data_IF_550756823919
#
_entry.id   IF_550756823919
#
_cell.length_a   1.000
_cell.length_b   1.000
_cell.length_c   1.000
_cell.angle_alpha   90.00
_cell.angle_beta   90.00
_cell.angle_gamma   90.00
#
_symmetry.space_group_name_H-M   'P 1'
#
loop_
_entity.id
_entity.type
_entity.pdbx_description
1 polymer ?
#
# COMPACT_ATOMS: atom_id res chain seq x y z
N UNK A 1 25.67 16.46 -18.53
CA UNK A 1 24.26 15.61 -17.83
C UNK A 1 23.58 16.41 -16.42
N UNK A 2 24.78 17.08 -16.05
CA UNK A 2 23.81 17.94 -14.51
C UNK A 2 23.16 19.33 -15.25
N UNK A 3 23.64 19.49 -16.39
CA UNK A 3 22.79 20.40 -17.10
C UNK A 3 20.75 20.27 -17.16
N UNK A 4 20.68 18.96 -17.59
CA UNK A 4 19.38 18.17 -17.87
C UNK A 4 18.89 17.78 -16.34
N UNK A 5 19.09 18.30 -14.92
CA UNK A 5 18.69 18.04 -13.78
C UNK A 5 18.10 19.51 -13.31
N UNK A 6 17.07 19.28 -13.44
CA UNK A 6 16.04 20.88 -12.40
C UNK A 6 16.01 20.99 -10.39
N UNK A 7 16.55 21.82 -10.55
CA UNK A 7 16.65 22.20 -9.18
C UNK A 7 14.84 22.80 -8.75
N UNK A 8 13.57 22.91 -9.73
CA UNK A 8 12.56 22.95 -9.29
C UNK A 8 12.05 22.45 -10.00
N UNK A 9 10.46 21.76 -9.17
CA UNK A 9 9.44 21.29 -10.37
C UNK A 9 8.98 22.21 -11.64
N UNK A 10 8.69 23.35 -11.28
CA UNK A 10 8.41 24.17 -12.03
C UNK A 10 9.20 24.33 -13.48
N UNK A 11 10.45 23.70 -13.28
CA UNK A 11 11.63 23.39 -14.66
C UNK A 11 11.88 22.20 -15.35
N UNK A 12 11.24 21.19 -14.83
CA UNK A 12 10.96 20.02 -14.75
C UNK A 12 10.07 19.59 -16.30
N UNK A 13 10.90 18.42 -16.59
CA UNK A 13 9.95 17.86 -17.65
C UNK A 13 9.49 16.60 -17.42
N UNK A 14 9.69 15.84 -16.37
CA UNK A 14 10.01 14.27 -15.99
C UNK A 14 10.58 14.69 -14.66
N UNK A 15 9.72 13.59 -13.98
CA UNK A 15 9.87 13.59 -12.71
C UNK A 15 10.77 11.56 -12.40
N UNK A 16 11.65 11.51 -11.51
CA UNK A 16 12.43 10.43 -11.24
C UNK A 16 12.58 9.83 -10.32
N UNK A 17 12.26 8.49 -9.93
CA UNK A 17 12.28 7.95 -8.81
C UNK A 17 13.99 7.35 -8.79
N UNK A 18 14.82 8.43 -7.95
CA UNK A 18 16.00 7.57 -8.09
C UNK A 18 16.24 6.10 -7.33
N UNK A 19 15.84 6.21 -6.36
CA UNK A 19 16.02 5.02 -5.64
C UNK A 19 15.15 3.68 -6.32
N UNK A 20 14.56 3.84 -7.26
CA UNK A 20 14.52 2.87 -8.16
C UNK A 20 15.65 2.84 -9.24
N UNK A 21 15.70 3.35 -10.10
CA UNK A 21 16.08 3.47 -11.02
C UNK A 21 17.98 3.90 -10.68
N UNK A 22 18.54 3.76 -9.74
CA UNK A 22 19.95 3.18 -9.76
C UNK A 22 20.20 2.30 -8.95
N UNK A 23 18.91 1.87 -9.19
CA UNK A 23 19.02 -0.33 -8.58
C UNK A 23 18.18 -0.60 -9.48
N UNK A 24 18.17 -0.26 -10.79
CA UNK A 24 18.03 -1.31 -11.43
C UNK A 24 19.05 -1.67 -12.63
N UNK A 25 19.11 -3.42 -12.26
CA UNK A 25 19.55 -4.32 -12.58
C UNK A 25 19.29 -4.84 -13.63
N UNK A 26 20.39 -4.63 -14.68
CA UNK A 26 20.61 -4.81 -16.60
C UNK A 26 20.68 -3.62 -16.87
N UNK A 27 20.55 -2.63 -16.50
CA UNK A 27 21.09 -1.27 -17.18
C UNK A 27 22.72 -0.83 -16.33
N UNK A 28 23.48 -0.67 -17.71
CA UNK A 28 24.70 -0.10 -16.87
C UNK A 28 25.56 -1.00 -16.36
N UNK A 29 25.36 -2.57 -15.81
CA UNK A 29 25.96 -3.64 -15.65
C UNK A 29 25.13 -3.67 -14.22
N UNK A 30 25.87 -4.75 -13.77
CA UNK A 30 25.53 -5.86 -12.06
C UNK A 30 25.42 -4.68 -10.83
N UNK A 31 26.36 -3.77 -10.90
CA UNK A 31 26.32 -2.53 -9.33
C UNK A 31 24.90 -2.49 -8.71
N UNK A 32 25.08 -2.88 -7.38
CA UNK A 32 23.89 -2.78 -6.42
C UNK A 32 23.36 -1.32 -6.50
N UNK A 33 24.12 -0.44 -6.98
CA UNK A 33 23.68 0.87 -7.16
C UNK A 33 24.82 1.67 -8.31
N UNK A 34 23.94 2.77 -9.08
CA UNK A 34 24.84 3.45 -9.96
C UNK A 34 24.02 4.51 -10.53
N UNK A 35 25.07 5.21 -10.23
CA UNK A 35 24.79 6.55 -10.67
C UNK A 35 24.53 6.92 -12.16
N UNK A 36 25.19 6.43 -12.92
CA UNK A 36 25.78 5.96 -14.27
C UNK A 36 23.97 5.90 -15.15
N UNK A 37 22.95 5.16 -14.65
CA UNK A 37 21.97 4.75 -14.52
C UNK A 37 20.69 6.07 -14.83
N UNK A 38 21.26 6.87 -13.79
CA UNK A 38 20.74 8.02 -14.13
C UNK A 38 21.10 8.90 -15.16
N UNK A 39 22.32 9.36 -15.73
CA UNK A 39 22.82 9.70 -16.70
C UNK A 39 22.12 9.23 -18.38
N UNK A 40 21.86 7.68 -18.00
CA UNK A 40 21.50 7.39 -19.47
C UNK A 40 19.93 7.77 -19.45
N UNK A 41 20.00 8.12 -18.63
CA UNK A 41 18.01 8.25 -18.65
C UNK A 41 17.70 9.35 -18.82
N UNK A 42 19.03 10.33 -18.31
CA UNK A 42 18.67 11.67 -19.13
C UNK A 42 18.64 11.78 -20.49
N UNK A 43 19.62 11.27 -20.91
CA UNK A 43 20.06 11.25 -22.51
C UNK A 43 19.05 10.45 -22.51
N UNK A 44 17.84 9.60 -22.36
CA UNK A 44 16.97 8.77 -23.34
C UNK A 44 15.99 9.93 -23.34
N UNK A 45 15.79 10.42 -22.34
CA UNK A 45 14.81 11.64 -22.22
C UNK A 45 15.08 12.62 -23.61
N UNK A 46 16.13 13.35 -23.71
CA UNK A 46 16.71 14.46 -24.39
C UNK A 46 16.22 13.44 -25.71
N UNK A 47 16.71 12.39 -25.96
CA UNK A 47 16.50 11.52 -27.45
C UNK A 47 15.26 11.46 -27.42
N UNK A 48 14.51 11.32 -27.07
CA UNK A 48 12.68 10.84 -26.73
C UNK A 48 11.66 12.33 -27.12
N UNK A 49 12.30 13.54 -26.56
CA UNK A 49 11.74 14.60 -27.01
C UNK A 49 12.29 15.47 -28.26
N UNK A 50 13.57 14.83 -28.06
CA UNK A 50 13.95 15.74 -29.00
C UNK A 50 14.81 17.18 -28.80
N UNK A 51 14.63 17.11 -27.71
CA UNK A 51 14.97 18.76 -26.86
C UNK A 51 16.24 18.23 -25.56
N UNK A 52 17.27 19.38 -25.88
CA UNK A 52 18.74 19.18 -25.53
C UNK A 52 18.35 19.75 -23.84
N UNK A 53 17.65 20.50 -24.20
CA UNK A 53 17.03 20.86 -22.66
C UNK A 53 16.33 20.38 -21.47
N UNK A 54 15.50 19.43 -22.59
CA UNK A 54 14.71 18.42 -21.33
C UNK A 54 15.35 18.12 -20.07
N UNK A 55 14.69 18.07 -19.15
CA UNK A 55 15.27 17.86 -17.89
C UNK A 55 14.42 17.05 -17.02
N UNK A 56 15.18 16.91 -15.91
CA UNK A 56 14.35 16.01 -15.00
C UNK A 56 14.70 16.27 -13.26
N UNK A 57 13.79 16.23 -12.45
CA UNK A 57 13.69 16.84 -11.53
C UNK A 57 13.55 14.96 -10.36
N UNK A 58 14.47 14.96 -9.32
CA UNK A 58 15.39 13.74 -8.99
C UNK A 58 14.49 14.04 -7.47
N UNK A 59 13.93 12.54 -7.33
CA UNK A 59 14.00 11.96 -5.76
C UNK A 59 14.35 11.15 -5.16
N UNK A 60 14.78 11.27 -4.02
CA UNK A 60 15.69 9.95 -3.34
C UNK A 60 15.12 9.54 -2.19
N UNK A 61 14.77 8.70 -1.89
CA UNK A 61 15.16 7.96 -0.26
C UNK A 61 16.23 8.55 0.45
N UNK A 62 16.31 9.02 1.54
CA UNK A 62 17.17 8.83 2.44
C UNK A 62 17.93 7.88 2.93
N UNK A 63 17.41 6.44 2.86
CA UNK A 63 17.80 5.34 2.73
C UNK A 63 19.08 4.63 1.36
N UNK A 64 19.06 5.66 0.06
CA UNK A 64 19.52 6.10 -0.96
C UNK A 64 21.06 6.41 -0.68
N UNK A 65 21.11 7.29 0.22
CA UNK A 65 22.81 8.24 0.97
C UNK A 65 22.90 7.24 1.80
N UNK A 66 22.11 6.50 2.89
CA UNK A 66 22.54 5.61 3.96
C UNK A 66 23.73 4.65 3.60
N UNK A 67 23.34 4.23 2.37
CA UNK A 67 23.78 2.73 1.84
C UNK A 67 25.39 3.48 0.88
N UNK A 68 26.27 3.87 1.31
CA UNK A 68 27.07 4.57 0.19
C UNK A 68 28.25 3.42 0.50
N UNK A 69 27.88 2.26 0.91
CA UNK A 69 29.00 1.01 0.49
C UNK A 69 28.42 0.48 -0.18
N UNK A 70 27.49 0.26 -0.70
CA UNK A 70 26.53 0.07 -1.77
C UNK A 70 26.44 0.14 -3.48
N UNK A 71 27.00 1.15 -3.22
CA UNK A 71 27.99 1.65 -4.58
C UNK A 71 28.80 1.02 -5.14
N UNK A 72 29.01 0.64 -6.45
CA UNK A 72 30.34 -0.09 -6.90
C UNK A 72 31.22 0.99 -6.77
N UNK A 73 31.11 2.19 -7.05
CA UNK A 73 32.18 3.32 -7.03
C UNK A 73 31.82 4.32 -5.69
N UNK A 74 32.47 4.24 -4.44
CA UNK A 74 32.45 5.33 -3.91
C UNK A 74 32.45 6.76 -3.99
N UNK A 75 33.06 7.19 -5.02
CA UNK A 75 32.92 8.33 -5.98
C UNK A 75 31.61 9.06 -6.51
N UNK A 76 30.59 7.91 -6.71
CA UNK A 76 29.25 8.19 -6.85
C UNK A 76 28.56 8.70 -5.60
N UNK A 77 28.78 7.94 -4.22
CA UNK A 77 28.45 8.18 -3.18
C UNK A 77 28.35 9.66 -3.54
N UNK A 78 29.71 10.35 -3.30
CA UNK A 78 29.64 11.39 -2.89
C UNK A 78 29.25 12.31 -3.90
N UNK A 79 28.99 11.88 -5.11
CA UNK A 79 28.57 12.88 -6.02
C UNK A 79 26.74 12.93 -5.65
N UNK A 80 26.50 12.35 -5.73
CA UNK A 80 24.67 12.02 -4.96
C UNK A 80 24.89 12.74 -3.64
N UNK A 81 26.00 12.62 -2.94
CA UNK A 81 25.70 13.68 -1.57
C UNK A 81 26.29 15.08 -2.32
N UNK A 82 26.83 15.57 -2.84
CA UNK A 82 27.15 17.02 -3.65
C UNK A 82 26.06 16.97 -4.07
N UNK A 83 24.68 16.33 -5.11
CA UNK A 83 23.54 17.07 -5.82
C UNK A 83 22.42 16.95 -4.95
N UNK A 84 22.48 16.38 -3.77
CA UNK A 84 21.37 16.64 -2.53
C UNK A 84 22.11 18.00 -1.71
N UNK A 85 23.19 18.21 -1.86
CA UNK A 85 23.60 19.42 -0.99
C UNK A 85 23.32 21.35 -1.95
N UNK A 86 23.81 20.38 -3.75
CA UNK A 86 22.79 21.75 -4.33
C UNK A 86 21.86 22.23 -4.76
N UNK A 87 20.66 20.66 -4.33
CA UNK A 87 19.66 20.85 -4.64
C UNK A 87 18.93 20.41 -5.90
N UNK A 88 19.99 19.77 -6.30
CA UNK A 88 19.71 18.75 -7.77
C UNK A 88 18.77 17.69 -7.66
N UNK A 89 18.80 16.74 -6.26
CA UNK A 89 18.56 16.13 -6.00
C UNK A 89 17.23 16.34 -4.23
N UNK A 90 15.95 16.32 -4.50
CA UNK A 90 14.86 16.51 -3.46
C UNK A 90 15.32 15.01 -2.52
N UNK A 91 15.93 15.06 -1.36
CA UNK A 91 16.07 13.52 -0.76
C UNK A 91 14.63 14.00 1.08
N UNK A 92 14.18 12.53 0.63
CA UNK A 92 13.03 12.58 1.69
C UNK A 92 13.32 10.83 2.38
N UNK A 93 12.13 10.97 3.12
CA UNK A 93 12.31 10.06 3.86
C UNK A 93 11.38 8.87 3.20
N UNK A 94 10.26 9.34 2.19
CA UNK A 94 9.71 7.82 1.26
C UNK A 94 9.88 8.79 -0.22
N UNK A 95 10.62 8.08 -1.18
CA UNK A 95 10.61 8.50 -2.46
C UNK A 95 9.49 8.79 -3.19
N UNK A 96 8.82 7.27 -3.15
CA UNK A 96 7.30 7.17 -3.78
C UNK A 96 6.65 7.81 -3.50
N UNK A 97 6.25 8.06 -2.19
CA UNK A 97 5.16 9.53 -1.74
C UNK A 97 5.19 10.40 -2.27
N UNK A 98 6.62 11.24 -2.51
CA UNK A 98 6.74 12.35 -2.83
C UNK A 98 7.01 12.74 -4.58
N UNK A 99 7.27 11.50 -4.86
CA UNK A 99 7.18 11.77 -6.69
C UNK A 99 5.27 11.47 -7.19
N UNK A 100 4.72 10.48 -6.27
CA UNK A 100 3.01 10.14 -6.50
C UNK A 100 2.85 11.44 -6.00
N UNK A 101 2.75 12.13 -5.34
CA UNK A 101 2.16 13.82 -4.32
C UNK A 101 2.31 14.68 -5.75
N UNK A 102 3.97 14.66 -6.63
CA UNK A 102 4.48 15.89 -7.74
C UNK A 102 3.65 15.27 -8.96
N UNK A 103 3.71 14.08 -8.83
CA UNK A 103 3.12 13.69 -10.23
C UNK A 103 1.34 13.99 -10.63
N UNK A 104 0.77 13.61 -9.49
CA UNK A 104 -0.59 13.90 -8.98
C UNK A 104 -0.98 15.70 -9.06
N UNK A 105 -0.18 16.37 -8.64
CA UNK A 105 -0.14 17.81 -8.89
C UNK A 105 0.12 18.50 -10.18
N UNK A 106 0.97 18.02 -10.74
CA UNK A 106 1.83 18.60 -12.13
C UNK A 106 1.54 18.00 -13.61
N UNK A 107 0.88 16.82 -13.52
CA UNK A 107 0.58 16.13 -14.38
C UNK A 107 2.02 15.28 -15.21
N UNK A 108 2.84 15.73 -14.72
CA UNK A 108 4.07 15.49 -15.22
C UNK A 108 4.31 13.91 -15.44
N UNK A 109 5.12 13.33 -16.29
CA UNK A 109 5.36 12.07 -16.38
C UNK A 109 6.38 11.69 -15.36
N UNK A 110 6.28 10.17 -14.66
CA UNK A 110 7.46 9.87 -13.96
C UNK A 110 8.59 8.15 -14.90
N UNK A 111 9.54 8.52 -14.68
CA UNK A 111 10.74 7.51 -15.27
C UNK A 111 10.59 6.52 -13.52
N UNK A 112 10.23 5.47 -13.91
CA UNK A 112 10.47 4.28 -12.99
C UNK A 112 10.16 2.82 -13.84
N UNK A 113 10.46 1.96 -12.46
CA UNK A 113 10.23 0.79 -12.94
C UNK A 113 9.03 0.14 -11.72
N UNK A 114 9.18 0.99 -11.04
CA UNK A 114 7.86 0.39 -9.93
C UNK A 114 6.58 0.40 -10.05
N UNK A 115 5.14 -0.32 -9.95
CA UNK A 115 4.09 -0.46 -10.26
C UNK A 115 3.20 0.33 -9.28
N UNK A 116 3.79 0.77 -8.09
CA UNK A 116 3.60 1.33 -6.79
C UNK A 116 2.15 0.51 -6.45
N UNK A 117 1.70 -0.79 -6.16
CA UNK A 117 0.74 -1.35 -6.35
C UNK A 117 0.18 -0.87 -4.96
N UNK A 118 1.11 -0.69 -3.50
CA UNK A 118 1.09 -0.49 -2.56
C UNK A 118 0.38 0.98 -2.16
N UNK A 119 0.04 1.54 -2.78
CA UNK A 119 -0.27 3.20 -3.06
C UNK A 119 -1.64 3.51 -4.01
N UNK A 120 -1.87 2.44 -3.84
CA UNK A 120 -3.39 2.29 -5.23
C UNK A 120 -4.40 2.58 -4.42
N UNK A 121 -4.32 2.26 -3.28
CA UNK A 121 -5.52 2.90 -1.74
C UNK A 121 -5.57 4.07 -1.59
N UNK A 122 -4.03 4.73 -1.69
CA UNK A 122 -4.39 5.96 -1.20
C UNK A 122 -4.06 7.10 -2.36
N UNK A 123 -3.61 6.41 -3.71
CA UNK A 123 -3.65 7.23 -5.14
C UNK A 123 -4.30 6.47 -6.42
N UNK A 124 -5.54 6.54 -5.76
CA UNK A 124 -6.28 5.73 -6.72
C UNK A 124 -6.10 6.37 -8.72
N UNK A 125 -5.82 7.20 -8.78
CA UNK A 125 -5.33 7.45 -10.04
C UNK A 125 -4.65 6.59 -10.92
N UNK A 126 -3.52 6.12 -10.07
CA UNK A 126 -2.41 5.12 -10.49
C UNK A 126 -3.34 3.77 -11.53
N UNK A 127 -4.48 3.53 -11.09
CA UNK A 127 -5.11 2.33 -11.12
C UNK A 127 -5.48 2.90 -12.77
N UNK A 128 -4.56 1.68 -13.67
CA UNK A 128 -5.04 2.14 -15.58
C UNK A 128 -4.54 3.04 -15.95
N UNK A 129 -3.64 3.76 -15.05
CA UNK A 129 -2.51 4.87 -15.91
C UNK A 129 -1.08 3.95 -17.01
N UNK A 130 -1.86 4.64 -18.06
CA UNK A 130 -1.08 4.05 -19.50
C UNK A 130 -0.41 5.05 -19.99
N UNK A 131 0.13 6.66 -19.72
CA UNK A 131 0.43 7.26 -20.48
C UNK A 131 1.64 7.99 -19.54
N UNK A 132 1.15 8.58 -17.87
CA UNK A 132 1.91 8.98 -17.22
C UNK A 132 3.21 8.54 -16.59
N UNK A 133 3.25 6.87 -17.05
CA UNK A 133 4.93 6.26 -16.27
C UNK A 133 5.29 5.85 -17.48
N UNK A 134 6.70 6.15 -17.91
CA UNK A 134 7.80 5.55 -18.31
C UNK A 134 8.99 4.67 -17.43
N UNK A 135 8.96 4.09 -18.14
CA UNK A 135 10.10 2.62 -17.64
C UNK A 135 11.55 3.03 -18.28
N UNK A 136 12.73 2.78 -17.64
CA UNK A 136 13.95 2.69 -18.87
C UNK A 136 14.05 1.00 -19.28
N UNK A 137 14.52 1.22 -20.34
CA UNK A 137 14.47 -0.48 -20.83
C UNK A 137 16.05 -0.05 -21.41
N UNK A 138 16.91 -1.06 -21.25
CA UNK A 138 18.25 -1.47 -22.23
C UNK A 138 18.07 -1.64 -23.48
N UNK A 139 18.89 -0.58 -24.35
CA UNK A 139 18.69 -0.21 -25.95
C UNK A 139 20.07 -0.92 -26.16
N UNK A 140 20.60 -1.04 -27.78
CA UNK A 140 21.30 -1.36 -28.11
C UNK A 140 22.67 -0.55 -27.90
N UNK A 141 24.00 -0.40 -27.60
CA UNK A 141 24.91 -0.26 -27.68
C UNK A 141 25.49 0.30 -26.15
N UNK A 142 24.80 -0.16 -25.11
CA UNK A 142 24.71 0.07 -23.45
C UNK A 142 23.51 1.29 -23.25
N UNK A 143 23.06 1.49 -24.22
CA UNK A 143 22.40 3.06 -23.82
C UNK A 143 20.75 2.41 -23.08
N UNK A 144 19.97 3.25 -23.33
CA UNK A 144 18.44 3.25 -22.28
C UNK A 144 17.31 3.95 -23.28
N UNK A 145 16.68 3.14 -23.72
CA UNK A 145 14.90 3.96 -24.22
C UNK A 145 14.15 3.78 -22.87
N UNK A 146 13.33 4.33 -23.31
CA UNK A 146 12.03 5.19 -22.16
C UNK A 146 10.83 4.48 -23.23
N UNK A 147 10.15 3.57 -22.15
CA UNK A 147 8.72 2.89 -23.11
C UNK A 147 7.71 3.24 -21.76
N UNK A 148 6.29 3.31 -22.90
CA UNK A 148 5.48 3.72 -21.75
C UNK A 148 5.32 2.02 -20.69
N UNK A 149 5.29 2.19 -19.50
CA UNK A 149 4.69 1.71 -18.06
C UNK A 149 3.15 1.62 -18.28
N UNK A 150 2.55 0.36 -18.62
CA UNK A 150 1.02 0.47 -18.32
C UNK A 150 0.69 0.13 -16.88
N UNK A 151 0.95 0.71 -16.10
CA UNK A 151 -0.07 0.09 -14.38
C UNK A 151 -0.84 -0.57 -14.57
N UNK A 152 -1.65 -0.87 -15.51
CA UNK A 152 -2.65 -1.49 -15.38
C UNK A 152 -3.86 -1.65 -14.24
N UNK A 153 -4.52 -3.04 -13.91
CA UNK A 153 -5.40 -2.69 -12.89
C UNK A 153 -4.90 -3.71 -12.18
N UNK A 154 -5.21 -3.58 -10.56
CA UNK A 154 -5.02 -4.82 -9.62
C UNK A 154 -6.01 -5.07 -8.52
N UNK A 155 -6.09 -5.97 -8.56
CA UNK A 155 -7.60 -6.20 -8.09
C UNK A 155 -7.30 -5.91 -5.79
N UNK A 156 -8.01 -5.20 -5.60
CA UNK A 156 -7.97 -4.85 -3.97
C UNK A 156 -7.31 -5.63 -2.82
N UNK A 157 -7.79 -7.04 -3.11
CA UNK A 157 -6.63 -7.94 -2.81
C UNK A 157 -5.41 -8.09 -2.95
N UNK A 158 -4.84 -8.12 -3.99
CA UNK A 158 -3.22 -8.10 -4.58
C UNK A 158 -2.55 -6.14 -3.61
N UNK A 159 -3.76 -5.40 -3.80
CA UNK A 159 -3.50 -3.83 -3.44
C UNK A 159 -3.02 -4.22 -1.64
N UNK A 160 -3.52 -4.97 -1.02
CA UNK A 160 -3.51 -5.01 0.30
C UNK A 160 -2.41 -6.24 0.79
N UNK A 161 -2.58 -6.99 0.08
CA UNK A 161 -1.55 -7.84 -0.20
C UNK A 161 0.04 -7.06 0.43
N UNK A 162 0.33 -6.71 -1.11
CA UNK A 162 1.43 -5.60 -1.07
C UNK A 162 1.76 -4.65 -0.15
N UNK A 163 0.63 -3.94 0.36
CA UNK A 163 0.61 -2.84 1.43
C UNK A 163 0.89 -3.40 2.70
N UNK A 164 0.61 -4.29 3.10
CA UNK A 164 1.05 -4.86 3.88
C UNK A 164 2.95 -5.92 3.76
N UNK A 165 3.14 -6.33 3.25
CA UNK A 165 4.28 -6.67 2.56
C UNK A 165 5.43 -5.53 2.52
N UNK A 166 5.16 -4.50 2.57
CA UNK A 166 5.49 -3.01 2.44
C UNK A 166 5.60 -2.72 3.63
N UNK A 167 5.10 -2.88 4.92
CA UNK A 167 4.96 -2.43 6.35
C UNK A 167 6.06 -3.74 7.11
N UNK A 168 5.78 -4.86 6.68
CA UNK A 168 6.56 -6.14 6.68
C UNK A 168 7.91 -5.83 6.81
N UNK A 169 8.14 -5.42 5.43
CA UNK A 169 9.54 -4.89 4.79
C UNK A 169 10.22 -3.93 5.68
N UNK A 170 9.53 -2.73 5.90
CA UNK A 170 9.86 -1.87 6.93
C UNK A 170 9.90 -2.27 7.88
N UNK A 171 9.20 -2.72 8.52
CA UNK A 171 9.46 -3.24 10.46
C UNK A 171 10.66 -4.53 10.57
N UNK A 172 11.10 -4.71 9.48
CA UNK A 172 12.09 -5.67 9.35
C UNK A 172 11.74 -7.21 9.96
N UNK A 173 10.79 -7.84 9.50
CA UNK A 173 9.79 -9.23 9.76
C UNK A 173 9.75 -9.94 8.39
N UNK A 174 10.23 -9.68 7.66
CA UNK A 174 10.53 -10.49 6.66
C UNK A 174 11.77 -11.24 6.16
N UNK A 175 12.45 -12.98 6.57
CA UNK A 175 13.56 -13.13 6.65
C UNK A 175 13.75 -13.85 4.69
N UNK A 176 14.39 -14.61 5.01
CA UNK A 176 15.10 -15.14 3.37
C UNK A 176 13.79 -15.60 2.47
N UNK A 177 14.04 -14.77 1.41
CA UNK A 177 12.67 -14.96 0.20
C UNK A 177 11.48 -14.25 0.44
N UNK A 178 11.89 -13.12 0.94
CA UNK A 178 10.51 -12.33 1.81
C UNK A 178 9.19 -12.83 2.40
N UNK A 179 9.91 -14.17 2.92
CA UNK A 179 8.82 -14.95 3.80
C UNK A 179 8.49 -14.38 5.21
N UNK A 180 7.53 -14.21 5.71
CA UNK A 180 7.23 -13.75 6.95
C UNK A 180 7.58 -14.22 8.13
N UNK A 181 8.59 -13.45 9.15
CA UNK A 181 9.26 -14.47 10.10
C UNK A 181 8.00 -14.81 11.20
N UNK A 182 7.19 -16.12 10.72
CA UNK A 182 6.20 -16.42 11.50
C UNK A 182 5.86 -16.11 12.96
N UNK A 183 7.24 -16.52 14.37
CA UNK A 183 7.68 -17.05 15.33
C UNK A 183 7.18 -15.29 15.68
N UNK A 184 7.30 -14.48 15.10
CA UNK A 184 6.92 -12.77 15.22
C UNK A 184 5.55 -12.41 14.85
N UNK A 185 5.31 -12.87 13.81
CA UNK A 185 4.34 -11.86 13.35
C UNK A 185 2.84 -12.89 13.68
N UNK A 186 2.91 -13.60 14.36
CA UNK A 186 1.67 -14.92 14.94
C UNK A 186 1.71 -14.34 15.96
N UNK A 187 2.36 -13.49 16.82
CA UNK A 187 2.54 -13.59 17.95
C UNK A 187 1.53 -12.36 18.73
N UNK A 188 1.41 -12.55 19.57
CA UNK A 188 0.96 -11.16 20.01
C UNK A 188 1.89 -10.70 21.31
N UNK A 189 2.22 -9.34 21.05
CA UNK A 189 3.30 -8.33 22.03
C UNK A 189 3.06 -7.13 23.16
N UNK A 190 3.29 -7.19 24.03
CA UNK A 190 3.04 -6.30 24.97
C UNK A 190 4.64 -5.23 25.22
N UNK A 191 4.33 -4.22 25.02
CA UNK A 191 5.50 -3.37 25.55
C UNK A 191 5.39 -2.91 27.70
N UNK A 192 6.78 -3.37 27.88
CA UNK A 192 6.94 -3.13 29.17
C UNK A 192 6.52 -1.88 29.78
N UNK A 193 7.11 -0.60 29.06
CA UNK A 193 6.65 0.75 29.05
C UNK A 193 5.05 0.76 29.69
N UNK A 194 4.86 1.34 31.21
CA UNK A 194 3.26 1.34 31.14
C UNK A 194 2.36 2.75 30.57
N UNK A 195 1.68 2.63 30.37
CA UNK A 195 0.67 2.74 29.28
C UNK A 195 1.02 3.07 28.15
N UNK A 196 1.92 2.35 28.02
CA UNK A 196 1.74 1.85 26.34
C UNK A 196 0.81 1.50 25.18
N UNK A 197 -0.15 2.18 24.41
CA UNK A 197 -1.35 1.59 24.11
C UNK A 197 -1.29 1.30 22.26
N UNK A 198 0.18 0.84 21.64
CA UNK A 198 0.37 0.80 20.74
C UNK A 198 0.54 -0.50 20.61
N UNK A 199 0.41 -1.47 21.70
CA UNK A 199 0.54 -2.77 21.80
C UNK A 199 -0.26 -3.54 22.88
N UNK A 200 -0.94 -3.18 22.98
CA UNK A 200 -2.42 -2.86 23.83
C UNK A 200 -3.85 -3.83 23.19
N UNK A 201 -3.53 -4.70 23.15
CA UNK A 201 -4.86 -5.39 23.06
C UNK A 201 -6.29 -5.49 23.48
N UNK A 202 -6.42 -5.07 24.47
CA UNK A 202 -7.23 -4.89 25.26
C UNK A 202 -8.20 -3.41 25.38
N UNK A 203 -7.04 -2.45 25.02
CA UNK A 203 -7.68 -1.10 25.44
C UNK A 203 -7.44 -0.15 23.52
N UNK A 204 -6.84 -0.43 23.00
CA UNK A 204 -6.53 -0.34 21.77
C UNK A 204 -7.48 -0.25 20.90
N UNK A 205 -7.31 -0.05 19.78
CA UNK A 205 -7.78 -0.60 18.42
C UNK A 205 -7.57 -1.12 17.29
N UNK A 206 -5.93 -0.69 17.64
CA UNK A 206 -5.22 -1.49 16.63
C UNK A 206 -4.20 -1.89 17.54
N UNK A 207 -3.02 -2.98 17.20
CA UNK A 207 -1.85 -3.43 17.83
C UNK A 207 -0.89 -3.45 16.76
N UNK A 208 -0.31 -3.01 16.49
CA UNK A 208 1.12 -2.64 15.49
C UNK A 208 2.18 -4.39 15.66
N UNK A 209 2.40 -4.24 14.39
CA UNK A 209 3.32 -5.39 14.24
C UNK A 209 4.56 -4.66 15.03
N UNK A 210 5.51 -5.75 15.85
CA UNK A 210 6.79 -5.23 16.25
C UNK A 210 7.86 -4.55 15.31
N UNK A 211 8.68 -3.57 15.70
CA UNK A 211 10.08 -3.29 14.87
C UNK A 211 10.84 -4.46 15.24
N UNK A 212 11.72 -4.87 14.13
CA UNK A 212 12.83 -5.56 14.82
C UNK A 212 14.28 -4.93 14.42
N UNK A 213 14.72 -5.29 15.61
CA UNK A 213 15.88 -4.23 16.13
C UNK A 213 17.55 -5.57 16.59
N UNK A 214 18.16 -5.58 15.62
CA UNK A 214 19.16 -6.93 16.29
C UNK A 214 18.75 -7.71 16.40
N UNK A 215 17.77 -8.21 15.34
CA UNK A 215 17.21 -9.80 15.80
C UNK A 215 16.27 -9.78 16.98
N UNK A 216 15.77 -9.10 17.75
CA UNK A 216 14.96 -8.67 18.72
C UNK A 216 13.48 -7.74 18.31
N UNK A 217 12.17 -8.15 18.63
CA UNK A 217 10.97 -7.72 18.48
C UNK A 217 10.67 -6.00 19.63
N UNK A 218 10.91 -5.05 19.03
CA UNK A 218 10.97 -3.87 19.56
C UNK A 218 9.70 -3.00 19.31
N UNK A 219 9.56 -2.02 20.24
CA UNK A 219 8.51 -1.54 20.37
C UNK A 219 8.94 -0.13 19.67
N UNK A 220 7.89 0.56 19.02
CA UNK A 220 8.39 1.53 17.92
C UNK A 220 8.49 3.18 18.17
N UNK A 221 7.46 2.93 19.43
CA UNK A 221 7.88 4.18 20.64
C UNK A 221 8.56 4.53 22.05
N UNK A 222 8.87 3.28 22.16
CA UNK A 222 9.64 3.40 23.33
C UNK A 222 10.96 2.67 23.67
N UNK A 223 11.23 2.22 22.01
CA UNK A 223 12.53 1.20 21.91
C UNK A 223 13.06 0.46 22.87
N UNK A 224 11.61 -0.11 23.57
CA UNK A 224 12.22 -1.11 24.51
C UNK A 224 12.06 -2.61 23.57
N UNK A 225 12.22 -4.33 24.31
CA UNK A 225 12.06 -5.19 23.63
C UNK A 225 10.79 -5.16 24.20
N UNK A 226 9.88 -5.93 23.23
CA UNK A 226 8.60 -6.57 23.85
C UNK A 226 8.82 -7.78 24.28
N UNK A 227 7.64 -7.83 25.14
CA UNK A 227 7.35 -9.51 25.75
C UNK A 227 5.89 -10.06 25.05
N UNK A 228 6.46 -11.42 24.82
CA UNK A 228 5.65 -12.00 24.10
C UNK A 228 4.25 -12.42 25.19
N UNK A 229 3.63 -12.61 24.65
CA UNK A 229 1.92 -12.67 25.20
C UNK A 229 1.43 -14.19 24.57
N UNK A 230 1.73 -14.63 24.01
CA UNK A 230 1.16 -15.76 23.24
C UNK A 230 1.19 -15.40 21.87
N UNK A 231 -0.09 -16.46 21.60
CA UNK A 231 -0.61 -16.78 20.18
C UNK A 231 -1.04 -15.40 19.64
N UNK A 232 -1.24 -15.06 18.50
CA UNK A 232 -2.37 -13.95 17.89
C UNK A 232 -3.46 -14.18 17.56
N UNK A 233 -4.40 -14.21 17.91
CA UNK A 233 -5.45 -14.41 17.14
C UNK A 233 -5.67 -14.43 15.27
N UNK A 234 -6.27 -15.81 15.17
CA UNK A 234 -6.27 -15.46 13.82
C UNK A 234 -7.76 -14.39 12.98
N UNK A 235 -7.36 -13.57 12.24
CA UNK A 235 -8.52 -12.98 11.90
C UNK A 235 -8.26 -12.56 10.11
N UNK A 236 -9.14 -12.23 9.88
CA UNK A 236 -9.55 -11.62 8.44
C UNK A 236 -10.08 -10.34 7.92
N UNK A 237 -9.42 -9.45 7.13
CA UNK A 237 -9.76 -8.41 6.78
C UNK A 237 -11.22 -8.14 6.00
N UNK A 238 -12.12 -7.94 5.77
CA UNK A 238 -12.94 -7.00 4.97
C UNK A 238 -12.66 -5.86 4.40
N UNK A 239 -13.30 -5.57 3.49
CA UNK A 239 -12.93 -3.86 3.04
C UNK A 239 -14.80 -4.00 2.54
N UNK A 240 -15.21 -2.77 2.60
CA UNK A 240 -16.31 -2.04 1.78
C UNK A 240 -15.58 -1.23 0.61
N UNK A 241 -16.12 -1.70 -0.32
CA UNK A 241 -16.15 -0.67 -1.60
C UNK A 241 -17.08 0.14 -1.93
N UNK A 242 -17.70 1.20 -1.93
CA UNK A 242 -18.18 2.06 -2.99
C UNK A 242 -17.70 2.45 -3.80
N UNK A 243 -18.18 2.48 -5.17
CA UNK A 243 -18.00 2.49 -6.50
C UNK A 243 -16.40 2.31 -6.68
N UNK A 244 -15.93 1.11 -5.99
CA UNK A 244 -14.54 0.44 -6.54
C UNK A 244 -13.37 1.20 -5.23
N UNK A 245 -13.81 2.30 -4.44
CA UNK A 245 -13.54 3.18 -3.78
C UNK A 245 -13.53 2.67 -2.31
N UNK A 246 -12.48 2.30 -1.98
CA UNK A 246 -12.68 1.32 0.12
C UNK A 246 -12.88 2.85 0.87
N UNK A 247 -13.91 2.67 1.45
CA UNK A 247 -15.02 3.03 2.64
C UNK A 247 -14.49 2.72 3.93
N UNK A 248 -14.31 1.49 3.99
CA UNK A 248 -14.07 0.51 5.43
C UNK A 248 -13.65 -0.02 5.42
N UNK A 249 -12.53 -0.25 6.31
CA UNK A 249 -12.25 -1.90 7.03
C UNK A 249 -13.06 -2.37 7.68
N UNK A 250 -12.77 -4.14 8.09
CA UNK A 250 -13.13 -4.05 9.08
C UNK A 250 -12.87 -5.86 9.67
N UNK A 251 -12.68 -5.74 10.97
CA UNK A 251 -11.13 -7.02 11.05
C UNK A 251 -12.37 -7.98 12.09
N UNK A 252 -12.71 -9.53 11.62
CA UNK A 252 -13.11 -10.55 12.30
C UNK A 252 -12.27 -11.64 12.97
N UNK A 253 -12.26 -11.60 13.83
CA UNK A 253 -11.43 -13.07 14.39
C UNK A 253 -12.05 -14.42 14.08
N UNK A 254 -10.96 -14.89 14.06
CA UNK A 254 -12.21 -16.84 13.78
C UNK A 254 -12.58 -17.22 14.58
N UNK A 255 -13.56 -17.50 14.34
CA UNK A 255 -14.63 -18.29 15.07
C UNK A 255 -15.57 -17.54 15.47
N UNK A 256 -15.82 -16.27 14.68
CA UNK A 256 -16.68 -15.09 14.66
C UNK A 256 -17.84 -15.62 13.98
N UNK A 257 -18.87 -15.20 14.30
CA UNK A 257 -20.34 -14.67 13.18
C UNK A 257 -20.51 -12.86 13.07
N UNK A 258 -20.92 -12.51 11.59
CA UNK A 258 -21.17 -11.29 12.05
C UNK A 258 -22.10 -11.12 10.67
N UNK A 259 -23.02 -10.19 11.00
CA UNK A 259 -24.32 -10.15 10.48
C UNK A 259 -23.65 -8.37 9.82
N UNK A 260 -23.72 -8.79 8.23
CA UNK A 260 -23.63 -6.80 7.91
C UNK A 260 -24.70 -6.40 6.70
N UNK A 261 -25.30 -5.31 7.10
CA UNK A 261 -26.60 -4.62 6.46
C UNK A 261 -26.41 -3.36 7.37
N UNK A 262 -28.29 -2.79 6.49
CA UNK A 262 -28.53 -1.31 6.90
C UNK A 262 -28.34 -1.13 9.00
N UNK A 263 -28.96 -1.81 9.55
CA UNK A 263 -29.40 -2.27 10.88
C UNK A 263 -28.91 -3.63 11.59
N UNK A 264 -27.98 -4.44 11.12
CA UNK A 264 -27.66 -5.82 11.60
C UNK A 264 -28.43 -6.27 12.68
N UNK A 265 -28.33 -5.44 14.16
CA UNK A 265 -28.92 -5.69 15.10
C UNK A 265 -27.26 -5.28 16.44
N UNK A 266 -27.09 -5.97 17.11
CA UNK A 266 -26.27 -5.85 18.13
C UNK A 266 -24.77 -7.16 17.69
N UNK A 267 -23.97 -6.68 17.94
CA UNK A 267 -22.48 -7.06 17.61
C UNK A 267 -22.34 -7.49 15.79
N UNK A 268 -23.62 -6.71 14.88
CA UNK A 268 -23.32 -6.66 13.98
C UNK A 268 -22.87 -5.27 12.91
N UNK A 269 -22.43 -5.53 11.90
CA UNK A 269 -21.53 -4.71 10.77
C UNK A 269 -22.69 -3.46 10.23
N UNK A 270 -22.91 -2.34 10.81
CA UNK A 270 -23.79 -1.45 10.28
C UNK A 270 -22.78 -0.95 8.81
N UNK A 271 -24.05 -0.29 7.78
CA UNK A 271 -23.13 0.21 7.10
C UNK A 271 -23.57 1.94 6.95
N UNK A 272 -24.65 2.10 7.89
CA UNK A 272 -25.14 3.13 8.29
C UNK A 272 -23.75 4.23 8.41
N UNK A 273 -23.55 5.53 8.14
CA UNK A 273 -22.68 6.73 7.87
C UNK A 273 -21.59 6.22 6.87
N UNK A 274 -21.28 4.82 6.50
CA UNK A 274 -20.11 4.19 5.76
C UNK A 274 -20.33 4.59 3.85
N UNK A 275 -21.79 4.36 4.10
CA UNK A 275 -22.17 4.70 2.26
C UNK A 275 -23.22 5.95 2.41
N UNK A 276 -24.00 6.23 1.22
CA UNK A 276 -25.06 7.32 1.03
C UNK A 276 -26.22 6.42 1.55
N UNK A 277 -27.40 7.33 2.02
CA UNK A 277 -28.26 6.53 2.91
C UNK A 277 -29.52 6.00 1.40
N UNK A 278 -29.38 6.87 0.36
CA UNK A 278 -30.08 6.51 -0.73
C UNK A 278 -29.62 4.67 -1.48
N UNK A 279 -28.31 4.80 -0.86
CA UNK A 279 -27.62 3.22 -1.53
C UNK A 279 -28.51 2.00 -0.04
N UNK A 280 -28.37 2.78 1.08
CA UNK A 280 -28.35 2.37 2.18
C UNK A 280 -29.92 1.93 2.45
N UNK A 281 -30.61 2.73 1.60
CA UNK A 281 -32.17 2.03 1.79
C UNK A 281 -32.74 0.95 1.07
N UNK A 282 -31.73 0.47 0.23
CA UNK A 282 -31.63 -0.94 -0.64
C UNK A 282 -31.08 -1.77 -0.26
N UNK A 283 -30.44 -2.08 1.17
CA UNK A 283 -29.97 -2.81 1.53
C UNK A 283 -30.55 -3.36 2.67
N UNK A 284 -31.20 -4.59 3.49
CA UNK A 284 -31.92 -5.21 4.37
C UNK A 284 -30.92 -4.62 5.71
N UNK A 285 -32.13 -5.02 6.84
CA UNK A 285 -31.11 -4.68 7.95
C UNK A 285 -29.94 -5.73 8.29
N UNK A 286 -30.48 -6.34 8.12
CA UNK A 286 -29.37 -7.74 7.99
C UNK A 286 -29.11 -8.43 6.30
N UNK A 287 -28.19 -8.10 5.89
CA UNK A 287 -28.28 -8.28 4.10
C UNK A 287 -27.32 -9.65 3.99
N UNK A 288 -26.45 -9.78 4.82
CA UNK A 288 -25.30 -11.13 4.86
C UNK A 288 -24.69 -11.68 6.23
N UNK A 289 -24.87 -12.87 6.58
CA UNK A 289 -24.24 -13.04 7.67
C UNK A 289 -22.99 -13.55 7.08
N UNK A 290 -21.76 -13.48 7.52
CA UNK A 290 -20.22 -13.70 7.48
C UNK A 290 -19.80 -14.58 8.97
N UNK A 291 -19.41 -15.87 8.63
CA UNK A 291 -18.52 -16.90 8.75
C UNK A 291 -17.12 -16.65 9.16
N UNK A 292 -16.71 -16.01 9.88
CA UNK A 292 -14.73 -16.38 10.09
C UNK A 292 -14.63 -17.37 10.79
N UNK A 293 -13.85 -18.60 9.96
CA UNK A 293 -12.97 -19.82 10.44
C UNK A 293 -11.97 -19.67 10.36
N UNK A 294 -11.30 -20.85 11.44
CA UNK A 294 -9.24 -20.30 11.25
C UNK A 294 -9.04 -20.46 9.76
N UNK A 295 -9.63 -21.40 8.87
CA UNK A 295 -9.73 -21.96 7.51
C UNK A 295 -10.04 -21.05 6.47
N UNK A 296 -11.26 -19.62 6.46
CA UNK A 296 -11.28 -19.09 5.49
C UNK A 296 -12.80 -18.34 6.28
N UNK A 297 -13.51 -17.69 5.24
CA UNK A 297 -14.50 -16.80 5.44
C UNK A 297 -15.71 -17.38 4.85
N UNK A 298 -16.76 -17.37 5.16
CA UNK A 298 -18.27 -17.67 4.54
C UNK A 298 -19.57 -16.95 4.60
N UNK A 299 -19.77 -16.65 3.59
CA UNK A 299 -20.94 -16.00 3.46
C UNK A 299 -22.37 -17.00 3.04
N UNK A 300 -23.04 -16.04 3.53
CA UNK A 300 -24.90 -16.65 3.92
C UNK A 300 -26.18 -14.99 3.29
N UNK A 301 -26.24 -15.55 1.90
CA UNK A 301 -27.35 -14.32 1.58
C UNK A 301 -28.55 -14.42 2.46
N UNK A 302 -28.90 -13.25 3.22
CA UNK A 302 -29.70 -13.22 4.32
C UNK A 302 -31.28 -12.09 3.50
N UNK A 303 -30.52 -11.31 2.66
CA UNK A 303 -31.08 -10.34 2.11
C UNK A 303 -32.39 -10.72 1.26
N UNK A 304 -33.55 -9.66 0.94
CA UNK A 304 -34.86 -9.55 0.27
C UNK A 304 -34.40 -9.96 -0.81
N UNK A 305 -33.48 -8.71 -1.22
CA UNK A 305 -33.03 -8.13 -2.67
C UNK A 305 -31.92 -8.99 -3.37
N UNK A 306 -31.42 -10.10 -2.90
CA UNK A 306 -30.37 -10.83 -3.59
C UNK A 306 -29.07 -10.05 -3.67
N UNK A 307 -28.01 -10.84 -3.33
CA UNK A 307 -26.54 -10.45 -3.43
C UNK A 307 -25.93 -11.28 -4.51
N UNK A 308 -24.89 -10.84 -5.06
CA UNK A 308 -24.01 -11.47 -6.03
C UNK A 308 -22.41 -11.47 -5.97
N UNK A 309 -22.24 -12.68 -6.26
CA UNK A 309 -20.47 -12.90 -5.90
C UNK A 309 -19.73 -13.38 -7.15
N UNK A 310 -18.53 -12.63 -7.72
CA UNK A 310 -17.72 -12.89 -8.48
C UNK A 310 -16.08 -13.39 -8.40
N UNK A 311 -16.00 -14.37 -8.90
CA UNK A 311 -14.60 -14.71 -8.27
C UNK A 311 -13.28 -14.29 -9.35
N UNK A 312 -12.13 -14.34 -8.68
CA UNK A 312 -11.33 -13.84 -9.89
C UNK A 312 -10.87 -15.30 -10.92
N UNK A 313 -10.73 -14.93 -12.24
CA UNK A 313 -10.37 -15.92 -13.15
C UNK A 313 -8.89 -16.04 -13.16
N UNK A 314 -8.77 -17.42 -13.62
CA UNK A 314 -7.11 -17.91 -14.11
C UNK A 314 -6.13 -16.35 -14.96
N UNK A 315 -5.56 -15.89 -14.46
CA UNK A 315 -4.58 -14.64 -14.47
C UNK A 315 -5.07 -13.44 -14.27
N UNK A 316 -5.84 -13.25 -12.92
CA UNK A 316 -6.15 -11.89 -12.27
C UNK A 316 -7.56 -11.31 -12.26
N UNK A 317 -8.02 -11.39 -13.94
CA UNK A 317 -9.52 -10.72 -14.36
C UNK A 317 -9.94 -11.03 -13.57
N UNK A 318 -11.36 -10.12 -13.04
CA UNK A 318 -13.02 -10.38 -12.54
C UNK A 318 -13.49 -11.96 -13.28
N UNK A 319 -13.95 -12.35 -12.67
CA UNK A 319 -15.09 -13.15 -13.52
C UNK A 319 -16.37 -12.50 -13.31
N UNK A 320 -17.48 -13.23 -13.97
CA UNK A 320 -18.51 -12.38 -14.33
C UNK A 320 -19.58 -12.75 -12.76
N UNK A 321 -20.05 -11.21 -12.88
CA UNK A 321 -21.28 -11.75 -11.07
C UNK A 321 -22.10 -12.57 -11.54
N UNK A 322 -22.60 -13.48 -10.50
CA UNK A 322 -23.18 -14.44 -10.33
C UNK A 322 -24.03 -14.57 -9.18
N UNK A 323 -25.49 -15.03 -9.09
CA UNK A 323 -26.32 -15.07 -7.87
C UNK A 323 -26.06 -15.63 -6.56
N UNK A 324 -25.99 -15.00 -5.30
CA UNK A 324 -25.09 -15.79 -4.45
C UNK A 324 -26.34 -16.46 -3.57
N UNK A 325 -26.06 -17.82 -3.23
CA UNK A 325 -27.12 -18.70 -3.17
C UNK A 325 -27.93 -18.05 -1.70
N UNK A 326 -28.72 -18.23 -0.91
CA UNK A 326 -29.43 -17.61 0.41
C UNK A 326 -29.61 -19.33 0.57
N UNK A 327 -30.05 -20.22 0.33
CA UNK A 327 -30.47 -21.57 1.32
C UNK A 327 -28.87 -22.06 1.67
N UNK A 328 -27.84 -21.66 1.33
CA UNK A 328 -26.63 -22.68 1.67
C UNK A 328 -25.20 -21.35 2.07
N UNK A 329 -25.02 -21.22 3.37
CA UNK A 329 -22.97 -20.43 3.11
C UNK A 329 -22.08 -21.16 2.14
N UNK A 330 -21.35 -20.03 1.35
CA UNK A 330 -20.46 -20.27 0.53
C UNK A 330 -19.64 -19.59 0.60
N UNK A 331 -18.21 -20.18 0.21
CA UNK A 331 -16.91 -20.02 0.74
C UNK A 331 -16.84 -18.78 -0.06
N UNK A 332 -15.63 -17.81 0.52
CA UNK A 332 -15.76 -16.25 -0.15
C UNK A 332 -13.96 -16.22 0.36
N UNK A 333 -13.23 -16.72 -1.21
CA UNK A 333 -11.88 -16.39 -0.79
C UNK A 333 -11.21 -15.35 -1.06
N UNK A 334 -9.83 -15.43 -0.99
CA UNK A 334 -8.90 -14.15 -1.35
C UNK A 334 -8.97 -13.97 -3.19
N UNK A 335 -9.34 -12.34 -2.71
CA UNK A 335 -9.67 -11.67 -4.33
C UNK A 335 -11.87 -12.16 -4.79
N UNK A 336 -12.22 -12.57 -4.04
CA UNK A 336 -14.04 -12.98 -4.34
C UNK A 336 -14.17 -11.45 -3.84
N UNK A 337 -15.50 -10.81 -4.51
CA UNK A 337 -16.04 -9.70 -4.77
C UNK A 337 -17.65 -10.74 -4.18
N UNK A 338 -18.13 -9.50 -3.44
CA UNK A 338 -19.66 -9.55 -2.92
C UNK A 338 -20.47 -8.49 -3.05
N UNK A 339 -21.08 -8.00 -4.03
CA UNK A 339 -22.17 -7.58 -4.11
C UNK A 339 -23.24 -7.47 -3.94
N UNK A 340 -23.36 -6.30 -2.67
CA UNK A 340 -24.86 -6.17 -2.15
C UNK A 340 -25.60 -5.32 -2.62
N UNK A 341 -25.16 -4.38 -3.37
CA UNK A 341 -26.25 -3.66 -4.53
C UNK A 341 -25.17 -3.32 -5.34
N UNK A 342 -25.56 -2.65 -6.81
CA UNK A 342 -24.54 -1.39 -7.60
C UNK A 342 -24.08 -1.21 -7.01
N UNK A 343 -22.70 -0.82 -7.36
CA UNK A 343 -21.80 0.31 -6.66
C UNK A 343 -21.05 0.08 -5.15
N UNK A 344 -22.18 -1.03 -4.14
CA UNK A 344 -21.95 -1.26 -2.91
C UNK A 344 -21.10 -2.85 -2.95
N UNK A 345 -19.47 -3.11 -2.76
CA UNK A 345 -19.31 -4.52 -2.92
C UNK A 345 -18.21 -4.34 -1.22
N UNK A 346 -18.57 -5.79 -1.11
CA UNK A 346 -17.56 -6.25 -0.30
C UNK A 346 -16.42 -6.89 -0.64
N UNK A 347 -15.05 -6.85 0.23
CA UNK A 347 -13.88 -7.77 -0.58
C UNK A 347 -13.04 -8.36 0.52
N UNK A 348 -12.79 -9.88 0.59
CA UNK A 348 -11.63 -9.77 1.17
C UNK A 348 -10.18 -8.79 1.63
N UNK A 349 -9.48 -8.54 2.36
CA UNK A 349 -8.54 -8.26 2.39
C UNK A 349 -7.64 -8.76 2.45
N UNK A 350 -6.25 -9.02 0.96
CA UNK A 350 -4.96 -9.83 1.12
C UNK A 350 -4.03 -9.70 2.58
N UNK A 351 -4.47 -8.82 3.23
CA UNK A 351 -3.24 -8.48 4.76
C UNK A 351 -4.01 -10.00 5.46
N UNK A 352 -2.56 -10.69 5.67
CA UNK A 352 -2.68 -12.11 6.73
C UNK A 352 -2.30 -11.12 8.10
N UNK A 353 -2.07 -10.53 8.32
CA UNK A 353 -2.14 -9.77 9.91
C UNK A 353 -2.18 -8.21 9.82
N UNK A 354 -3.83 -8.12 10.25
CA UNK A 354 -4.28 -7.04 9.91
C UNK A 354 -3.73 -6.08 11.25
N UNK A 355 -3.52 -5.04 11.56
CA UNK A 355 -3.12 -4.30 12.45
C UNK A 355 -4.36 -3.93 13.41
N UNK A 356 -5.58 -3.63 12.60
CA UNK A 356 -6.94 -3.39 14.00
C UNK A 356 -7.71 -4.62 14.00
N UNK A 357 -7.74 -3.86 15.41
CA UNK A 357 -8.55 -5.00 16.36
C UNK A 357 -10.08 -5.14 15.68
N UNK A 358 -10.50 -6.31 15.75
CA UNK A 358 -11.71 -6.51 15.66
C UNK A 358 -12.76 -6.14 16.41
N UNK A 359 -12.84 -5.67 17.77
CA UNK A 359 -13.88 -4.34 18.14
C UNK A 359 -13.48 -3.20 17.82
N UNK A 360 -12.78 -2.69 16.77
CA UNK A 360 -12.29 -1.38 16.78
C UNK A 360 -13.26 -0.87 15.81
N UNK A 361 -14.10 -1.73 15.28
CA UNK A 361 -16.04 -1.45 14.50
C UNK A 361 -17.03 -1.77 15.28
N UNK A 362 -16.81 -2.31 16.28
CA UNK A 362 -18.21 -2.44 16.81
C UNK A 362 -18.03 -1.48 18.16
N UNK A 363 -17.30 -0.39 18.45
CA UNK A 363 -17.26 0.85 19.15
C UNK A 363 -17.48 2.02 17.75
N UNK A 364 -18.42 2.12 17.84
CA UNK A 364 -18.27 3.11 16.76
C UNK A 364 -17.99 4.46 17.47
N UNK A 365 -16.88 5.24 17.31
CA UNK A 365 -17.05 6.42 17.23
C UNK A 365 -17.15 7.33 15.38
N UNK A 366 -17.73 7.84 15.48
CA UNK A 366 -17.52 9.17 14.61
C UNK A 366 -16.33 9.10 14.00
N UNK A 367 -15.52 8.79 12.91
CA UNK A 367 -14.10 9.64 12.54
C UNK A 367 -14.88 10.78 12.03
N UNK A 368 -14.32 11.92 13.02
CA UNK A 368 -13.99 13.24 12.06
C UNK A 368 -13.35 12.98 11.01
N UNK A 369 -13.12 13.94 10.44
CA UNK A 369 -12.13 13.73 9.07
C UNK A 369 -10.54 13.61 9.39
N UNK A 370 -9.91 12.47 8.84
CA UNK A 370 -8.72 12.12 9.05
C UNK A 370 -8.03 13.66 9.37
N UNK A 371 -7.01 14.16 9.93
CA UNK A 371 -6.22 14.74 9.79
C UNK A 371 -5.24 14.70 8.68
N UNK A 372 -5.39 15.39 7.51
CA UNK A 372 -4.33 16.20 6.10
C UNK A 372 -2.67 15.58 7.19
N UNK A 373 -2.06 15.12 6.26
CA UNK A 373 -0.58 14.94 6.74
C UNK A 373 -0.20 15.95 6.54
N UNK A 374 -0.76 17.28 6.12
CA UNK A 374 -0.18 18.60 5.87
C UNK A 374 -0.02 19.62 7.10
N UNK A 375 -0.46 19.73 7.96
CA UNK A 375 -0.65 20.58 9.15
C UNK A 375 0.31 20.28 10.41
N UNK A 376 1.86 19.97 10.28
CA UNK A 376 2.98 20.32 11.30
C UNK A 376 2.86 21.76 11.42
N UNK A 377 1.62 22.44 12.40
CA UNK A 377 2.18 23.81 12.38
C UNK A 377 3.36 24.23 13.50
N UNK A 378 4.35 24.99 12.84
CA UNK A 378 5.64 25.10 13.60
C UNK A 378 5.09 25.80 14.72
N UNK A 379 5.84 25.17 16.02
CA UNK A 379 6.51 25.85 16.78
C UNK A 379 7.51 25.55 17.15
N UNK A 380 8.33 26.60 17.63
CA UNK A 380 9.45 27.14 17.41
C UNK A 380 9.66 28.41 18.82
N UNK A 381 9.57 28.28 20.19
CA UNK A 381 11.24 29.18 20.50
C UNK A 381 12.85 28.81 19.78
#
# INVERSE_FOLDING_TARGET
>A
MERNLARSIDRADCLVDVSVVARQAGIAGNAERSLLRIELVAAALVRRTGDPDASLYLVADASLLGGRRRFADPAEARRLQDWVNRGLVEQVPDADERVLELAEMTGLPVITNDYYVDHRDSRPWIQGNDWQFLKPVPARGGTVELKPLHMGVRSPHEISRKAEESVLKKQGLLGAGRVPLENVVGRSWRCPARGCALYDTARGNSVLLPRMRAGRPTCELHALTLLDQGSRAAAAQLKLLLEGCCVARFTLDAGSTTRVGRSPGDGGLSLHGLIPDQLLARISRSHIEIEARETGLWVKDLSSYGSRVRRPRCGGSQGSWSPLPSDRSTDFGPGDELQLMPAVVLTRSGRRFPAELSRAWQDPKPEGPQPDPGTATSYFP
#
